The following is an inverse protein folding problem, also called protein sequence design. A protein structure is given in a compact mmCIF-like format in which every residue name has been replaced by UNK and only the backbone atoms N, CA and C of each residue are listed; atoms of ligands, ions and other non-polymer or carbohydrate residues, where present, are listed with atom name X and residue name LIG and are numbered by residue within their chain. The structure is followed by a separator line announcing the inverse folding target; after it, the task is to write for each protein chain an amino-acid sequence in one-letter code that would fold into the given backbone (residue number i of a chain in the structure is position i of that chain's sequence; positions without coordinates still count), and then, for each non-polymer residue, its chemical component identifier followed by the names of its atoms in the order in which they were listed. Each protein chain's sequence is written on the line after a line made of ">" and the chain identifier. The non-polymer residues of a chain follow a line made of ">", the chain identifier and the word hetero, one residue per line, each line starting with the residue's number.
data_IF_480132785337
#
_entry.id   IF_480132785337
#
_cell.length_a   1.000
_cell.length_b   1.000
_cell.length_c   1.000
_cell.angle_alpha   90.00
_cell.angle_beta   90.00
_cell.angle_gamma   90.00
#
_symmetry.space_group_name_H-M   'P 1'
#
loop_
_entity.id
_entity.type
_entity.pdbx_description
1 polymer ?
#
# COMPACT_ATOMS: atom_id res chain seq x y z
N UNK A 1 -19.73 3.21 -23.29
CA UNK A 1 -18.65 2.04 -22.99
C UNK A 1 -18.87 1.94 -20.99
N UNK A 2 -19.95 1.22 -21.03
CA UNK A 2 -20.42 1.59 -19.44
C UNK A 2 -19.19 -0.31 -19.11
N UNK A 3 -18.50 0.05 -17.87
CA UNK A 3 -18.13 -0.91 -17.24
C UNK A 3 -18.65 -1.40 -16.84
N UNK A 4 -19.16 -2.46 -17.28
CA UNK A 4 -19.67 -4.01 -16.62
C UNK A 4 -18.92 -4.02 -15.34
N UNK A 5 -19.05 -4.15 -14.16
CA UNK A 5 -18.84 -4.51 -12.81
C UNK A 5 -19.49 -5.66 -12.65
N UNK A 6 -18.80 -6.54 -13.40
CA UNK A 6 -19.55 -8.40 -13.04
C UNK A 6 -18.69 -8.59 -12.02
N UNK A 7 -20.19 -9.26 -10.88
CA UNK A 7 -19.45 -9.71 -9.49
C UNK A 7 -17.95 -10.38 -9.62
N UNK A 8 -16.84 -10.00 -9.28
CA UNK A 8 -15.68 -10.95 -9.19
C UNK A 8 -15.89 -12.14 -8.44
N UNK A 9 -15.70 -13.21 -8.92
CA UNK A 9 -15.45 -14.16 -8.00
C UNK A 9 -14.85 -14.00 -7.01
N UNK A 10 -15.09 -14.96 -5.42
CA UNK A 10 -13.86 -14.97 -4.37
C UNK A 10 -12.68 -15.42 -5.23
N UNK A 11 -12.81 -16.95 -6.19
CA UNK A 11 -11.46 -17.66 -6.57
C UNK A 11 -10.66 -16.13 -7.09
N UNK A 12 -11.29 -15.29 -8.02
CA UNK A 12 -10.51 -14.47 -8.54
C UNK A 12 -10.07 -13.50 -7.49
N UNK A 13 -10.53 -12.83 -6.60
CA UNK A 13 -10.11 -12.18 -5.83
C UNK A 13 -8.89 -13.06 -5.06
N UNK A 14 -8.68 -14.44 -4.97
CA UNK A 14 -8.46 -15.13 -4.02
C UNK A 14 -6.69 -15.39 -4.90
N UNK A 15 -6.85 -15.39 -6.31
CA UNK A 15 -5.64 -15.53 -7.00
C UNK A 15 -4.88 -13.92 -7.28
N UNK A 16 -5.54 -13.11 -6.96
CA UNK A 16 -4.79 -11.95 -7.01
C UNK A 16 -4.70 -11.20 -5.65
N UNK A 17 -5.00 -11.71 -4.47
CA UNK A 17 -5.04 -11.08 -2.44
C UNK A 17 -3.20 -10.77 -2.93
N UNK A 18 -2.25 -11.46 -3.42
CA UNK A 18 -0.72 -11.01 -2.89
C UNK A 18 -0.50 -10.13 -3.96
N UNK A 19 -0.39 -9.89 -5.12
CA UNK A 19 -0.52 -8.62 -5.85
C UNK A 19 -1.14 -7.39 -5.69
N UNK A 20 -2.44 -7.51 -4.62
CA UNK A 20 -3.28 -6.65 -3.48
C UNK A 20 -2.36 -5.84 -2.75
N UNK A 21 -1.93 -7.42 -2.12
CA UNK A 21 -1.00 -6.78 -0.81
C UNK A 21 0.05 -5.93 -0.87
N UNK A 22 0.76 -6.45 -2.56
CA UNK A 22 2.06 -5.44 -2.41
C UNK A 22 1.68 -4.18 -3.32
N UNK A 23 0.32 -4.04 -3.80
CA UNK A 23 -0.05 -2.92 -4.42
C UNK A 23 0.61 -3.12 -5.87
N UNK A 24 0.79 -3.72 -6.46
CA UNK A 24 1.39 -4.35 -7.22
C UNK A 24 -0.16 -4.40 -8.56
N UNK A 25 -1.01 -3.90 -8.35
CA UNK A 25 -2.38 -4.21 -9.46
C UNK A 25 -2.21 -2.39 -10.06
N UNK A 26 -1.31 -2.19 -11.34
CA UNK A 26 -1.20 -1.11 -12.15
C UNK A 26 -2.98 -0.30 -12.50
N UNK A 27 -4.10 -1.54 -12.65
CA UNK A 27 -5.04 -0.91 -12.93
C UNK A 27 -5.70 -0.64 -11.99
N UNK A 28 -5.75 0.52 -11.44
CA UNK A 28 -7.17 1.09 -10.64
C UNK A 28 -8.62 0.61 -11.02
N UNK A 29 -8.87 0.27 -11.87
CA UNK A 29 -10.54 -0.39 -11.77
C UNK A 29 -10.96 -1.39 -11.37
N UNK A 30 -9.40 -2.78 -11.41
CA UNK A 30 -9.44 -4.01 -11.06
C UNK A 30 -8.90 -3.39 -9.35
N UNK A 31 -8.44 -2.52 -9.25
CA UNK A 31 -7.99 -2.60 -7.76
C UNK A 31 -9.39 -2.39 -6.62
N UNK A 32 -10.27 -1.20 -6.94
CA UNK A 32 -11.32 -0.45 -6.67
C UNK A 32 -12.43 -1.63 -6.20
N UNK A 33 -12.50 -2.45 -7.03
CA UNK A 33 -13.35 -3.75 -7.62
C UNK A 33 -13.17 -5.37 -7.01
N UNK A 34 -11.53 -5.32 -6.39
CA UNK A 34 -11.68 -5.97 -5.92
C UNK A 34 -11.52 -5.52 -4.28
N UNK A 35 -11.46 -4.36 -3.83
CA UNK A 35 -11.79 -3.36 -2.46
C UNK A 35 -12.81 -3.31 -2.07
N UNK A 36 -14.22 -3.46 -3.28
CA UNK A 36 -15.58 -3.72 -3.21
C UNK A 36 -15.60 -4.76 -2.49
N UNK A 37 -15.11 -5.98 -3.46
CA UNK A 37 -15.60 -7.16 -2.94
C UNK A 37 -14.98 -7.74 -1.67
N UNK A 38 -13.92 -7.25 -0.89
CA UNK A 38 -13.49 -7.61 0.40
C UNK A 38 -14.22 -6.66 1.40
N UNK A 39 -15.08 -5.77 0.83
CA UNK A 39 -16.15 -5.09 1.96
C UNK A 39 -17.40 -5.66 1.90
N UNK A 40 -17.56 -6.28 0.78
CA UNK A 40 -19.32 -7.02 0.30
C UNK A 40 -18.79 -8.65 1.34
N UNK A 41 -17.61 -9.07 1.46
CA UNK A 41 -17.37 -10.82 1.56
C UNK A 41 -16.28 -10.79 2.72
N UNK A 42 -16.96 -11.03 4.23
CA UNK A 42 -16.38 -11.04 5.15
C UNK A 42 -15.14 -12.23 4.99
N UNK A 43 -15.62 -13.64 4.53
CA UNK A 43 -14.68 -15.04 3.95
C UNK A 43 -13.00 -14.43 3.11
N UNK A 44 -13.50 -13.66 2.20
CA UNK A 44 -12.33 -12.91 1.85
C UNK A 44 -11.39 -11.88 2.48
N UNK A 45 -12.12 -10.96 3.45
CA UNK A 45 -11.21 -9.88 3.95
C UNK A 45 -10.57 -10.56 4.99
N UNK A 46 -11.31 -11.67 5.69
CA UNK A 46 -10.47 -12.43 6.88
C UNK A 46 -9.31 -13.20 6.37
N UNK A 47 -8.90 -13.68 4.90
CA UNK A 47 -8.35 -14.44 4.75
C UNK A 47 -7.16 -13.05 4.04
N UNK A 48 -7.08 -12.15 3.59
CA UNK A 48 -6.87 -11.48 3.37
C UNK A 48 -5.76 -10.68 4.25
N UNK A 49 -6.66 -10.40 5.36
CA UNK A 49 -5.61 -10.27 6.64
C UNK A 49 -5.10 -11.09 7.24
N UNK A 50 -5.55 -12.36 7.69
CA UNK A 50 -4.47 -13.66 7.29
C UNK A 50 -3.34 -13.97 6.80
N UNK A 51 -3.70 -13.56 5.19
CA UNK A 51 -2.03 -13.29 4.64
C UNK A 51 -1.06 -12.24 4.61
N UNK A 52 -1.86 -11.12 4.97
CA UNK A 52 -1.09 -10.18 5.31
C UNK A 52 -0.12 -10.00 6.70
N UNK A 53 -0.79 -10.92 7.63
CA UNK A 53 -0.13 -11.03 9.14
C UNK A 53 0.89 -12.27 9.00
N UNK A 54 0.97 -12.92 7.70
CA UNK A 54 1.96 -14.28 7.69
C UNK A 54 2.82 -13.24 6.41
N UNK A 55 2.70 -12.74 5.43
CA UNK A 55 4.37 -11.61 5.12
C UNK A 55 4.43 -10.90 5.76
N UNK A 56 4.28 -10.27 7.21
CA UNK A 56 4.55 -9.37 7.74
C UNK A 56 5.71 -10.21 8.84
N UNK A 57 5.06 -11.16 9.10
CA UNK A 57 6.03 -12.44 10.02
C UNK A 57 7.07 -12.92 9.71
N UNK A 58 6.79 -13.30 7.94
CA UNK A 58 7.73 -13.52 6.93
C UNK A 58 9.15 -12.34 6.76
N UNK A 59 8.57 -10.81 6.23
CA UNK A 59 9.41 -9.44 6.70
C UNK A 59 10.01 -9.59 7.63
N UNK A 60 9.80 -9.23 8.71
CA UNK A 60 9.97 -9.77 10.40
C UNK A 60 11.46 -11.07 10.41
N UNK A 61 11.19 -11.49 9.83
CA UNK A 61 12.06 -13.23 9.82
C UNK A 61 13.16 -12.18 9.27
N UNK A 62 12.72 -12.25 7.96
CA UNK A 62 13.92 -11.73 7.27
C UNK A 62 14.43 -10.51 6.93
N UNK A 63 13.97 -9.14 7.77
CA UNK A 63 14.74 -8.54 7.73
C UNK A 63 15.74 -8.49 9.14
N UNK A 64 15.63 -9.20 10.13
CA UNK A 64 16.49 -9.66 11.08
C UNK A 64 17.72 -10.10 10.93
N UNK A 65 17.89 -11.21 9.32
CA UNK A 65 19.17 -11.64 8.74
C UNK A 65 19.77 -10.68 7.94
N UNK A 66 18.37 -9.59 7.10
CA UNK A 66 19.10 -8.47 6.42
C UNK A 66 19.48 -7.32 6.86
N UNK A 67 20.07 -7.53 7.80
CA UNK A 67 20.54 -5.98 8.52
C UNK A 67 21.55 -5.12 7.43
N UNK A 68 21.48 -4.38 6.43
CA UNK A 68 22.03 -3.75 5.63
C UNK A 68 22.22 -2.47 6.35
N UNK A 69 23.45 -1.96 6.25
CA UNK A 69 23.55 -0.76 7.23
C UNK A 69 22.89 0.42 6.32
N UNK A 70 21.94 1.27 6.86
CA UNK A 70 22.04 2.45 6.18
C UNK A 70 23.18 3.76 5.99
N UNK A 71 23.23 4.16 4.89
CA UNK A 71 24.62 4.67 4.81
C UNK A 71 24.04 5.95 5.60
N UNK A 72 24.79 6.39 6.74
CA UNK A 72 24.87 7.95 7.47
C UNK A 72 24.35 9.18 6.80
N UNK A 73 24.69 9.70 5.49
CA UNK A 73 24.14 10.40 4.96
C UNK A 73 22.93 10.57 4.59
N UNK A 74 22.27 9.10 4.73
CA UNK A 74 20.69 9.87 3.84
C UNK A 74 19.58 9.98 4.81
N UNK A 75 20.37 9.51 6.30
CA UNK A 75 19.12 10.03 7.55
C UNK A 75 19.39 11.35 7.42
N UNK A 76 20.44 11.77 7.39
CA UNK A 76 20.70 13.46 7.28
C UNK A 76 19.88 14.51 6.19
N UNK A 77 20.07 13.62 5.21
CA UNK A 77 19.23 14.43 3.83
C UNK A 77 17.76 13.84 4.36
N UNK A 78 17.23 13.36 4.94
CA UNK A 78 15.60 12.83 4.74
C UNK A 78 15.58 13.99 6.02
N UNK A 79 15.94 14.01 6.84
CA UNK A 79 15.89 15.14 8.10
C UNK A 79 15.42 16.56 7.54
N UNK A 80 16.48 16.70 6.86
CA UNK A 80 16.71 18.15 6.06
C UNK A 80 15.65 18.28 5.21
N UNK A 81 15.34 17.46 4.47
CA UNK A 81 13.95 17.58 3.81
C UNK A 81 12.98 17.21 3.96
N UNK A 82 12.90 16.61 5.21
CA UNK A 82 11.38 16.99 5.92
C UNK A 82 11.25 18.53 6.89
N UNK A 83 12.70 18.70 7.38
CA UNK A 83 12.41 20.24 8.10
C UNK A 83 12.02 20.95 6.96
N UNK A 84 12.61 21.08 5.56
CA UNK A 84 12.22 21.91 4.11
C UNK A 84 10.64 21.74 4.05
N UNK A 85 9.97 20.68 3.80
CA UNK A 85 8.71 20.80 3.59
C UNK A 85 7.91 21.09 4.42
N UNK A 86 8.23 20.90 5.93
CA UNK A 86 7.26 21.62 7.49
C UNK A 86 7.32 23.16 6.88
N UNK A 87 8.44 23.93 6.93
CA UNK A 87 9.01 25.33 6.34
C UNK A 87 8.07 25.99 5.60
N UNK A 88 7.83 25.18 4.50
CA UNK A 88 6.58 25.54 3.29
C UNK A 88 5.45 25.55 3.48
N UNK A 89 5.37 24.54 4.43
CA UNK A 89 3.55 24.08 4.70
C UNK A 89 3.29 25.34 6.25
N UNK A 90 4.28 25.80 6.84
CA UNK A 90 3.88 26.83 7.42
C UNK A 90 3.98 28.26 7.12
N UNK A 91 4.62 28.33 5.98
CA UNK A 91 4.22 29.37 5.12
C UNK A 91 3.64 30.12 4.97
N UNK A 92 3.08 31.34 5.12
CA UNK A 92 1.24 31.92 4.75
C UNK A 92 1.59 32.31 3.43
N UNK A 93 0.50 31.50 2.48
CA UNK A 93 0.75 31.38 1.03
C UNK A 93 0.56 30.08 0.28
N UNK A 94 1.02 28.83 0.98
CA UNK A 94 1.57 27.83 0.42
C UNK A 94 0.12 27.03 -0.53
N UNK A 95 -1.23 27.32 -0.22
CA UNK A 95 -2.30 26.89 -0.87
C UNK A 95 -2.54 28.08 -1.81
N UNK A 96 -2.23 29.08 -2.38
CA UNK A 96 -2.60 30.12 -3.64
C UNK A 96 -1.97 29.79 -4.74
N UNK A 97 -1.17 28.53 -5.35
CA UNK A 97 -0.88 28.61 -5.85
C UNK A 97 -0.92 27.12 -6.50
N UNK A 98 -2.13 26.53 -6.28
CA UNK A 98 -2.82 25.19 -7.43
C UNK A 98 -4.14 25.96 -7.89
#
# INVERSE_FOLDING_TARGET
>A
MASELTPLACRTVMAAIHPFIDNQIEDSAVFNAIAFHLQSCPACAERTERERKHITILRELLSRSCVEVTPEDVEERIILQIQGIAAQMQAPGFFERT
#
